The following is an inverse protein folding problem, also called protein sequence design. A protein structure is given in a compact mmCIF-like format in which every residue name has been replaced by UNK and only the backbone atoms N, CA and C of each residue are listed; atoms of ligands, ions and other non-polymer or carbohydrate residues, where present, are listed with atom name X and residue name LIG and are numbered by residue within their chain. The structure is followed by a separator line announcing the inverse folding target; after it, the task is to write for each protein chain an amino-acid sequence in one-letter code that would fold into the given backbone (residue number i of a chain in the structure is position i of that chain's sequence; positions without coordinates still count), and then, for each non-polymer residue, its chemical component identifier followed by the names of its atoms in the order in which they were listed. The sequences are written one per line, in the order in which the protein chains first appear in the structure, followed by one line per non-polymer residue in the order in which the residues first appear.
data_IF_908318353162
#
_entry.id   IF_908318353162
#
_cell.length_a   1.000
_cell.length_b   1.000
_cell.length_c   1.000
_cell.angle_alpha   90.00
_cell.angle_beta   90.00
_cell.angle_gamma   90.00
#
_symmetry.space_group_name_H-M   'P 1'
#
loop_
_entity.id
_entity.type
_entity.pdbx_description
1 polymer ?
#
# COMPACT_ATOMS: atom_id res chain seq x y z
N UNK A 1 -49.39 4.86 -17.06
CA UNK A 1 -48.40 5.23 -16.20
C UNK A 1 -47.11 4.71 -15.93
N UNK A 2 -46.18 4.87 -16.72
CA UNK A 2 -44.57 3.91 -16.41
C UNK A 2 -43.90 4.03 -15.71
N UNK A 3 -44.03 3.51 -14.37
CA UNK A 3 -42.62 4.05 -13.07
C UNK A 3 -41.22 4.04 -14.10
N UNK A 4 -40.39 5.14 -14.14
CA UNK A 4 -39.22 5.06 -14.47
C UNK A 4 -38.63 4.16 -13.43
N UNK A 5 -38.32 2.80 -13.47
CA UNK A 5 -36.81 2.56 -12.99
C UNK A 5 -35.57 3.49 -12.66
N UNK A 6 -35.32 4.58 -11.28
CA UNK A 6 -34.59 5.26 -11.39
C UNK A 6 -33.01 4.48 -12.06
N UNK A 7 -32.05 4.31 -12.59
CA UNK A 7 -30.67 4.26 -13.33
C UNK A 7 -29.85 4.16 -11.69
N UNK A 8 -29.20 3.24 -11.97
CA UNK A 8 -28.06 3.31 -10.80
C UNK A 8 -27.47 4.82 -11.05
N UNK A 9 -26.92 5.23 -9.70
CA UNK A 9 -25.87 6.26 -9.87
C UNK A 9 -24.38 6.38 -10.43
N UNK A 10 -23.98 7.36 -11.86
CA UNK A 10 -23.21 7.19 -11.97
C UNK A 10 -22.37 7.60 -11.31
N UNK A 11 -21.08 6.60 -10.74
CA UNK A 11 -19.80 7.17 -10.01
C UNK A 11 -19.18 6.14 -9.49
N UNK A 12 -18.16 6.26 -9.43
CA UNK A 12 -17.20 5.04 -8.82
C UNK A 12 -17.32 5.84 -7.26
N UNK A 13 -18.27 4.76 -6.11
CA UNK A 13 -17.92 5.19 -4.97
C UNK A 13 -16.54 5.67 -4.58
N UNK A 14 -16.13 6.59 -4.26
CA UNK A 14 -14.74 7.02 -4.08
C UNK A 14 -13.78 6.77 -2.66
N UNK A 15 -13.90 5.21 -2.86
CA UNK A 15 -13.47 4.37 -2.00
C UNK A 15 -11.22 4.92 -1.87
N UNK A 16 -10.74 4.60 -0.97
CA UNK A 16 -10.09 4.88 -0.85
C UNK A 16 -9.04 3.15 -0.32
N UNK A 17 -8.15 3.08 -0.70
CA UNK A 17 -6.97 1.59 -1.17
C UNK A 17 -6.06 2.01 0.06
N UNK A 18 -5.74 1.74 1.50
CA UNK A 18 -4.64 1.82 2.15
C UNK A 18 -3.85 0.52 2.09
N UNK A 19 -2.76 0.21 1.41
CA UNK A 19 -1.80 -1.00 1.48
C UNK A 19 -0.81 -0.49 3.20
N UNK A 20 -1.02 -1.27 3.79
CA UNK A 20 0.09 -1.64 4.67
C UNK A 20 1.28 -2.58 4.59
N UNK A 21 2.35 -1.94 4.28
CA UNK A 21 3.34 -2.67 4.14
C UNK A 21 4.67 -2.55 5.15
N UNK A 22 4.93 -3.39 5.90
CA UNK A 22 5.54 -3.96 6.98
C UNK A 22 7.07 -4.61 6.31
N UNK A 23 8.10 -4.08 7.16
CA UNK A 23 8.91 -3.77 5.99
C UNK A 23 10.12 -4.14 7.20
N UNK A 24 11.29 -5.46 7.22
CA UNK A 24 12.24 -5.27 7.95
C UNK A 24 13.12 -6.15 7.26
N UNK A 25 14.56 -5.36 7.09
CA UNK A 25 16.10 -6.10 6.12
C UNK A 25 14.97 -6.06 4.53
N UNK A 26 14.18 -4.93 3.87
CA UNK A 26 13.67 -5.14 2.52
C UNK A 26 14.50 -4.66 1.38
N UNK A 27 15.27 -3.76 2.21
CA UNK A 27 16.00 -2.92 0.74
C UNK A 27 15.79 -3.02 -0.72
N UNK A 28 16.15 -4.54 -1.09
CA UNK A 28 16.07 -4.89 -2.80
C UNK A 28 14.42 -5.13 -2.89
N UNK A 29 13.81 -5.65 -2.06
CA UNK A 29 12.47 -5.91 -3.03
C UNK A 29 11.75 -4.77 -2.33
N UNK A 30 12.13 -3.80 -1.84
CA UNK A 30 11.15 -2.77 -1.89
C UNK A 30 10.66 -2.05 -2.95
N UNK A 31 11.41 -1.56 -3.57
CA UNK A 31 11.56 -1.06 -5.24
C UNK A 31 10.22 -1.82 -5.58
N UNK A 32 10.65 -2.70 -6.33
CA UNK A 32 9.79 -3.69 -6.83
C UNK A 32 8.33 -3.50 -6.28
N UNK A 33 7.76 -4.00 -5.15
CA UNK A 33 6.49 -4.10 -4.61
C UNK A 33 6.05 -2.77 -4.91
N UNK A 34 6.41 -1.67 -4.55
CA UNK A 34 5.81 -0.09 -4.78
C UNK A 34 5.98 0.23 -6.11
N UNK A 35 6.79 0.12 -7.36
CA UNK A 35 6.62 -0.07 -8.31
C UNK A 35 4.99 -1.13 -8.88
N UNK A 36 5.06 -1.86 -8.70
CA UNK A 36 3.84 -2.46 -8.77
C UNK A 36 2.72 -2.48 -8.38
N UNK A 37 2.74 -1.73 -7.07
CA UNK A 37 1.37 -1.28 -6.52
C UNK A 37 1.33 0.00 -7.01
N UNK A 38 1.99 0.80 -7.38
CA UNK A 38 1.96 2.08 -7.77
C UNK A 38 1.56 2.14 -9.41
N UNK A 39 2.18 1.03 -10.22
CA UNK A 39 1.48 0.90 -11.29
C UNK A 39 -0.05 0.64 -12.00
N UNK A 40 -0.37 -0.70 -11.10
CA UNK A 40 -1.65 -0.97 -10.73
C UNK A 40 -2.83 -0.65 -10.33
N UNK A 41 -2.69 0.40 -9.38
CA UNK A 41 -3.79 1.52 -8.70
C UNK A 41 -3.66 2.22 -9.76
N UNK A 42 -2.42 3.01 -10.41
CA UNK A 42 -2.20 4.24 -11.34
C UNK A 42 -3.16 3.71 -12.52
N UNK A 43 -3.38 2.42 -12.92
CA UNK A 43 -4.02 1.81 -14.17
C UNK A 43 -5.17 1.51 -14.09
N UNK A 44 -5.82 1.45 -12.61
CA UNK A 44 -7.13 1.18 -12.02
C UNK A 44 -8.03 2.42 -12.07
N UNK A 45 -7.25 3.92 -11.78
CA UNK A 45 -7.88 5.11 -11.15
C UNK A 45 -8.35 4.67 -10.09
N UNK A 46 -8.20 3.98 -9.03
CA UNK A 46 -8.28 4.25 -7.62
C UNK A 46 -7.36 4.68 -6.89
N UNK A 47 -8.52 5.59 -6.05
CA UNK A 47 -7.73 6.27 -5.01
C UNK A 47 -6.60 5.37 -4.13
N UNK A 48 -5.65 5.71 -3.69
CA UNK A 48 -4.73 4.76 -2.90
C UNK A 48 -3.23 5.14 -2.12
N UNK A 49 -3.39 4.72 -1.11
CA UNK A 49 -1.70 5.14 -0.22
C UNK A 49 -1.29 3.69 0.05
N UNK A 50 0.09 3.95 0.37
CA UNK A 50 1.19 2.76 0.70
C UNK A 50 1.91 3.21 1.67
N UNK A 51 1.54 2.56 2.91
CA UNK A 51 2.04 2.81 4.29
C UNK A 51 3.28 2.01 4.46
N UNK A 52 4.48 2.34 3.98
CA UNK A 52 5.58 1.64 4.46
C UNK A 52 5.75 1.75 6.27
N UNK A 53 5.53 0.54 6.64
CA UNK A 53 6.23 0.63 8.34
C UNK A 53 7.58 -0.39 8.33
N UNK A 54 8.29 0.40 8.90
CA UNK A 54 10.02 0.37 8.72
C UNK A 54 10.39 -0.03 10.52
N UNK A 55 10.37 -1.10 10.58
CA UNK A 55 10.90 -1.46 11.73
C UNK A 55 12.24 -1.79 12.57
N UNK A 56 12.87 -0.52 12.27
CA UNK A 56 14.29 -0.43 11.97
C UNK A 56 15.37 -0.73 11.43
N UNK A 57 15.06 -0.91 10.02
CA UNK A 57 15.81 -1.64 9.28
C UNK A 57 17.02 -1.37 9.33
N UNK A 58 18.08 -2.05 9.39
CA UNK A 58 20.01 -1.44 9.62
C UNK A 58 20.66 -1.80 7.95
N UNK A 59 19.64 -2.66 7.10
CA UNK A 59 20.30 -2.67 5.98
C UNK A 59 19.77 -1.42 5.22
N UNK A 60 19.35 -0.36 5.50
CA UNK A 60 18.74 0.99 5.06
C UNK A 60 17.76 0.59 3.61
N UNK A 61 16.37 -0.40 4.29
CA UNK A 61 15.30 -0.06 3.67
C UNK A 61 14.83 1.45 3.93
N UNK A 62 14.77 2.01 4.82
CA UNK A 62 14.05 3.25 5.30
C UNK A 62 14.40 4.31 4.23
N UNK A 63 15.45 4.43 3.97
CA UNK A 63 16.77 5.49 3.59
C UNK A 63 16.09 5.18 1.75
N UNK A 64 15.97 3.70 1.52
CA UNK A 64 15.24 3.43 -0.19
C UNK A 64 14.33 3.68 0.33
N UNK A 65 12.42 3.62 0.76
CA UNK A 65 11.57 4.14 1.49
C UNK A 65 11.11 5.66 0.88
N UNK A 66 12.53 6.68 1.79
CA UNK A 66 12.57 8.11 1.14
C UNK A 66 12.84 8.32 0.36
N UNK A 67 13.44 7.60 -0.80
CA UNK A 67 13.88 7.96 -1.98
C UNK A 67 12.86 7.74 -2.90
N UNK A 68 12.06 6.45 -2.65
CA UNK A 68 10.71 6.26 -3.33
C UNK A 68 9.82 7.12 -2.89
N UNK A 69 9.44 7.68 -1.96
CA UNK A 69 8.65 8.83 -1.32
C UNK A 69 8.95 9.93 -2.21
N UNK A 70 9.85 10.37 -2.03
CA UNK A 70 10.56 11.27 -3.18
C UNK A 70 10.02 11.10 -4.98
N UNK A 71 10.10 10.28 -5.25
CA UNK A 71 10.04 9.61 -6.72
C UNK A 71 8.52 9.72 -7.19
N UNK A 72 7.09 8.71 -6.34
CA UNK A 72 5.57 8.97 -6.08
C UNK A 72 5.02 10.18 -5.73
N UNK A 73 5.58 10.75 -4.86
CA UNK A 73 5.33 11.52 -3.85
C UNK A 73 4.53 11.28 -2.64
N UNK A 74 3.87 12.04 -1.52
CA UNK A 74 4.18 11.73 -0.21
C UNK A 74 2.54 11.63 0.01
N UNK A 75 1.90 12.25 -1.14
CA UNK A 75 0.77 11.43 -0.56
C UNK A 75 0.25 10.11 -1.29
N UNK A 76 0.98 9.28 -2.35
CA UNK A 76 1.06 8.38 -2.44
C UNK A 76 1.96 7.12 -1.24
N UNK A 77 3.07 7.60 -1.25
CA UNK A 77 3.84 6.52 -0.18
C UNK A 77 3.71 7.45 1.19
N UNK A 78 3.23 6.54 2.30
CA UNK A 78 3.39 7.17 3.77
C UNK A 78 4.24 6.40 4.41
N UNK A 79 5.56 7.02 4.98
CA UNK A 79 6.39 6.57 5.72
C UNK A 79 6.46 6.69 7.19
N UNK A 80 6.36 5.41 7.78
CA UNK A 80 5.73 5.05 9.34
C UNK A 80 7.14 4.50 10.22
N UNK A 81 8.59 4.72 10.00
CA UNK A 81 9.24 4.45 10.54
C UNK A 81 9.13 3.74 12.23
N UNK A 82 9.73 3.10 12.63
CA UNK A 82 9.57 2.12 13.96
C UNK A 82 10.87 2.39 14.45
N UNK A 83 11.10 2.38 16.05
CA UNK A 83 12.89 2.46 16.61
C UNK A 83 13.17 1.05 16.60
N UNK A 84 12.59 0.12 16.20
CA UNK A 84 13.81 -0.68 16.17
C UNK A 84 12.60 -2.39 15.74
N UNK A 85 12.94 -3.33 15.77
CA UNK A 85 11.83 -4.74 15.24
C UNK A 85 11.02 -5.04 16.41
N UNK A 86 9.82 -4.57 16.42
CA UNK A 86 8.55 -4.70 17.41
C UNK A 86 7.53 -5.78 16.96
N UNK A 87 7.90 -6.62 15.61
CA UNK A 87 7.26 -7.87 15.46
C UNK A 87 5.62 -7.00 14.60
N UNK A 88 5.37 -8.17 13.64
CA UNK A 88 4.43 -8.20 12.55
C UNK A 88 3.21 -7.87 13.08
N UNK A 89 2.58 -7.98 14.22
CA UNK A 89 1.18 -7.54 14.92
C UNK A 89 1.24 -6.29 14.76
N UNK A 90 2.47 -5.93 15.82
CA UNK A 90 2.65 -4.33 15.96
C UNK A 90 2.91 -3.42 15.00
N UNK A 91 3.36 -4.31 14.08
CA UNK A 91 3.28 -2.93 12.46
C UNK A 91 1.90 -2.72 12.01
N UNK A 92 1.20 -3.92 11.94
CA UNK A 92 -0.21 -3.50 11.73
C UNK A 92 -0.97 -2.85 12.02
N UNK A 93 -1.03 -3.05 13.46
CA UNK A 93 -1.81 -1.78 14.17
C UNK A 93 -1.21 -0.67 14.36
N UNK A 94 0.00 -0.07 14.04
CA UNK A 94 0.81 1.24 13.53
C UNK A 94 0.52 1.55 12.54
N UNK A 95 0.30 0.72 11.05
CA UNK A 95 -0.33 0.86 10.12
C UNK A 95 -1.68 1.38 9.94
N UNK A 96 -2.04 0.88 10.70
CA UNK A 96 -3.83 1.02 10.82
C UNK A 96 -3.99 2.07 11.61
N UNK A 97 -3.20 2.72 12.40
CA UNK A 97 -3.58 3.69 12.85
C UNK A 97 -3.39 5.19 12.04
N UNK A 98 -2.71 4.90 10.88
CA UNK A 98 -2.27 5.87 10.12
C UNK A 98 -3.02 5.73 8.59
N UNK A 99 -3.76 4.63 8.66
CA UNK A 99 -4.29 4.37 7.57
C UNK A 99 -5.54 5.64 6.70
N UNK A 100 -6.11 6.10 6.03
CA UNK A 100 -7.07 6.97 6.03
C UNK A 100 -7.90 6.20 4.90
N UNK A 101 -7.87 5.06 4.73
CA UNK A 101 -8.40 4.46 3.60
C UNK A 101 -9.71 3.76 3.96
N UNK A 102 -10.91 3.33 3.43
CA UNK A 102 -11.79 2.64 4.11
C UNK A 102 -11.60 0.84 3.31
N UNK A 103 -10.50 0.55 2.62
CA UNK A 103 -10.59 -0.51 2.53
C UNK A 103 -8.82 -0.84 2.70
N UNK A 104 -8.63 -1.48 3.54
CA UNK A 104 -7.32 -2.13 4.39
C UNK A 104 -6.67 -3.27 3.43
N UNK A 105 -5.50 -3.19 2.57
CA UNK A 105 -4.49 -4.52 2.39
C UNK A 105 -3.25 -4.40 3.17
N UNK A 106 -2.77 -5.57 3.52
CA UNK A 106 -2.00 -6.43 4.64
C UNK A 106 -0.88 -6.91 3.58
N UNK A 107 0.08 -6.67 3.19
CA UNK A 107 0.91 -7.29 2.32
C UNK A 107 2.25 -7.64 2.78
N UNK A 108 3.10 -8.75 2.68
CA UNK A 108 4.58 -8.73 3.08
C UNK A 108 5.25 -8.15 1.84
N UNK A 109 6.10 -7.52 2.24
CA UNK A 109 7.46 -6.93 1.18
C UNK A 109 8.32 -7.89 0.79
N UNK A 110 7.99 -9.43 0.93
CA UNK A 110 9.50 -10.17 0.70
C UNK A 110 8.74 -11.09 -0.87
N UNK A 111 8.03 -10.39 -1.18
CA UNK A 111 7.51 -10.82 -2.42
C UNK A 111 6.81 -12.23 -2.48
N UNK A 112 6.64 -12.70 -0.73
CA UNK A 112 6.10 -14.54 -0.89
C UNK A 112 4.63 -14.42 -1.49
N UNK A 113 3.99 -12.78 -1.87
CA UNK A 113 2.65 -12.76 -2.57
C UNK A 113 2.65 -12.82 -4.25
N UNK A 114 2.77 -14.06 -4.70
CA UNK A 114 3.18 -14.07 -6.21
C UNK A 114 1.58 -14.60 -6.44
N UNK A 115 1.81 -13.40 -7.51
CA UNK A 115 0.15 -13.21 -8.05
C UNK A 115 0.62 -14.29 -9.29
N UNK A 116 0.29 -15.53 -9.46
CA UNK A 116 -0.36 -16.39 -10.72
C UNK A 116 -1.20 -16.08 -11.23
N UNK A 117 -1.18 -15.71 -13.02
CA UNK A 117 -1.99 -15.26 -13.65
C UNK A 117 -3.17 -16.78 -13.81
N UNK A 118 -4.78 -16.63 -13.52
CA UNK A 118 -5.41 -17.33 -14.36
C UNK A 118 -5.48 -17.22 -15.69
N UNK A 119 -4.71 -18.00 -15.78
CA UNK A 119 -5.44 -18.41 -17.82
C UNK A 119 -3.97 -18.26 -18.47
N UNK A 120 -3.39 -19.81 -19.11
CA UNK A 120 -2.91 -19.32 -20.13
C UNK A 120 -3.15 -21.21 -21.15
#
# INVERSE_FOLDING_TARGET
MSSRKSAPPSGRSENKYSVLLPTYNERENLPLIIWLLVKYFGESGYDFEIIVIDDGSPDGTLEVAEQLQKIYGDDKILLRPRAKKLGLGTAYIHGLKHATGNFIFIMDADLSHHVVPKGG
#
